data_IF_949307570759
#
_entry.id   IF_949307570759
#
_cell.length_a   1.000
_cell.length_b   1.000
_cell.length_c   1.000
_cell.angle_alpha   90.00
_cell.angle_beta   90.00
_cell.angle_gamma   90.00
#
_symmetry.space_group_name_H-M   'P 1'
#
loop_
_entity.id
_entity.type
_entity.pdbx_description
1 polymer ?
#
# COMPACT_ATOMS: atom_id res chain seq x y z
N UNK A 1 37.84 14.64 -5.70
CA UNK A 1 37.19 13.17 -5.08
C UNK A 1 35.95 13.63 -4.67
N UNK A 2 35.05 12.68 -5.31
CA UNK A 2 33.85 12.40 -5.03
C UNK A 2 32.99 12.09 -4.04
N UNK A 3 32.51 12.45 -3.42
CA UNK A 3 31.97 12.27 -2.12
C UNK A 3 30.91 11.23 -2.56
N UNK A 4 30.68 10.30 -2.28
CA UNK A 4 30.46 9.02 -2.80
C UNK A 4 28.99 9.16 -2.84
N UNK A 5 27.93 10.00 -3.39
CA UNK A 5 26.55 9.02 -3.79
C UNK A 5 26.14 7.96 -3.85
N UNK A 6 25.54 7.11 -2.43
CA UNK A 6 25.35 5.91 -2.78
C UNK A 6 23.99 5.52 -3.74
N UNK A 7 23.78 4.55 -3.46
CA UNK A 7 22.92 4.50 -4.96
C UNK A 7 21.62 4.93 -4.62
N UNK A 8 20.74 5.38 -5.48
CA UNK A 8 19.29 5.91 -4.87
C UNK A 8 18.49 5.08 -4.16
N UNK A 9 18.42 3.63 -4.27
CA UNK A 9 17.51 2.93 -3.45
C UNK A 9 18.70 2.93 -2.01
N UNK A 10 19.87 3.04 -1.87
CA UNK A 10 20.41 3.13 -0.76
C UNK A 10 20.39 4.88 0.24
N UNK A 11 19.96 5.53 -0.62
CA UNK A 11 19.14 6.72 -0.28
C UNK A 11 18.26 6.63 0.46
N UNK A 12 16.99 5.39 0.12
CA UNK A 12 16.03 5.42 0.14
C UNK A 12 15.70 5.15 1.99
N UNK A 13 16.93 3.96 1.92
CA UNK A 13 16.95 3.03 2.98
C UNK A 13 17.08 4.04 4.43
N UNK A 14 18.45 4.90 4.35
CA UNK A 14 18.68 5.86 4.99
C UNK A 14 17.29 7.02 5.16
N UNK A 15 16.78 7.74 4.58
CA UNK A 15 15.31 8.21 4.25
C UNK A 15 14.47 7.10 5.28
N UNK A 16 14.45 6.29 4.73
CA UNK A 16 13.44 5.21 6.20
C UNK A 16 13.86 5.34 7.47
N UNK A 17 15.02 5.24 7.63
CA UNK A 17 15.29 4.88 8.68
C UNK A 17 15.85 6.13 9.88
N UNK A 18 15.53 7.44 8.96
CA UNK A 18 15.63 8.67 9.39
C UNK A 18 14.63 9.10 10.10
N UNK A 19 13.19 8.77 9.15
CA UNK A 19 11.93 8.50 9.71
C UNK A 19 11.32 7.96 10.68
N UNK A 20 12.43 6.64 10.78
CA UNK A 20 11.81 5.36 11.81
C UNK A 20 12.23 5.73 12.82
N UNK A 21 13.63 6.71 13.36
CA UNK A 21 14.60 6.56 14.03
C UNK A 21 13.91 6.37 15.60
N UNK A 22 12.56 6.81 15.58
CA UNK A 22 12.44 6.70 16.79
C UNK A 22 11.75 4.70 17.54
N UNK A 23 12.33 4.03 16.25
CA UNK A 23 11.87 2.88 16.48
C UNK A 23 12.66 1.75 15.82
N UNK A 24 13.93 2.15 15.20
CA UNK A 24 15.57 1.94 14.44
C UNK A 24 16.80 2.13 15.31
N UNK A 25 17.40 1.02 15.75
CA UNK A 25 18.91 1.42 16.19
C UNK A 25 19.46 1.72 15.10
N UNK A 26 20.09 2.77 14.64
CA UNK A 26 20.98 3.04 13.78
C UNK A 26 21.82 2.00 13.09
N UNK A 27 22.08 1.58 12.24
CA UNK A 27 22.85 0.47 11.47
C UNK A 27 24.21 0.78 10.39
N UNK A 28 24.94 0.34 10.46
CA UNK A 28 26.26 0.63 9.23
C UNK A 28 25.58 1.26 7.85
N UNK A 29 25.87 2.35 7.01
CA UNK A 29 25.91 2.58 5.99
C UNK A 29 25.21 1.00 4.97
N UNK A 30 23.95 1.39 4.25
CA UNK A 30 23.80 0.09 3.74
C UNK A 30 24.45 0.00 2.50
N UNK A 31 25.45 -1.57 2.12
CA UNK A 31 26.23 -1.97 1.27
C UNK A 31 25.64 -1.77 -0.73
N UNK A 32 25.89 -1.04 -1.35
CA UNK A 32 25.22 -0.83 -2.20
C UNK A 32 25.80 -1.62 -3.19
N UNK A 33 26.38 -2.46 -2.87
CA UNK A 33 26.33 -3.84 -3.83
C UNK A 33 25.56 -4.66 -3.60
N UNK A 34 24.45 -4.64 -2.56
CA UNK A 34 23.22 -4.74 -2.30
C UNK A 34 22.03 -5.25 -3.42
N UNK A 35 22.21 -3.88 -4.05
CA UNK A 35 20.85 -3.58 -5.13
C UNK A 35 21.14 -4.00 -7.07
N UNK A 36 20.23 -5.35 -7.26
CA UNK A 36 20.49 -5.69 -8.31
C UNK A 36 20.52 -4.23 -9.23
N UNK A 37 21.41 -4.59 -10.48
CA UNK A 37 20.65 -3.76 -11.54
C UNK A 37 19.57 -4.21 -12.36
N UNK A 38 18.53 -3.20 -11.97
CA UNK A 38 16.96 -3.64 -12.76
C UNK A 38 17.27 -4.26 -14.22
N UNK A 39 17.64 -3.69 -14.71
CA UNK A 39 17.78 -3.53 -16.39
C UNK A 39 16.57 -2.75 -16.79
N UNK A 40 16.13 -3.46 -17.67
CA UNK A 40 14.70 -3.18 -17.72
C UNK A 40 13.35 -3.43 -17.42
N UNK A 41 13.62 -3.82 -16.22
CA UNK A 41 12.29 -4.23 -15.35
C UNK A 41 12.12 -2.56 -14.34
N UNK A 42 10.47 -2.34 -14.53
CA UNK A 42 10.39 -1.50 -13.45
C UNK A 42 10.71 0.07 -14.34
N UNK A 43 10.91 -0.01 -15.90
CA UNK A 43 11.37 0.70 -16.33
C UNK A 43 10.55 2.30 -16.65
N UNK A 44 11.11 3.58 -15.80
CA UNK A 44 10.62 4.58 -16.09
C UNK A 44 11.39 5.80 -16.05
N UNK A 45 10.82 6.82 -16.45
CA UNK A 45 11.88 8.05 -16.37
C UNK A 45 12.22 8.27 -14.82
N UNK A 46 11.20 8.27 -14.21
CA UNK A 46 11.85 8.41 -12.62
C UNK A 46 12.36 6.93 -12.31
N UNK A 47 13.14 7.28 -10.94
CA UNK A 47 14.33 6.03 -10.42
C UNK A 47 12.94 4.99 -9.68
N UNK A 48 11.81 4.41 -10.43
CA UNK A 48 11.24 3.05 -9.58
C UNK A 48 11.83 1.93 -9.18
N UNK A 49 12.27 1.51 -10.23
CA UNK A 49 13.29 0.20 -9.65
C UNK A 49 14.04 0.74 -8.04
N UNK A 50 14.53 1.91 -7.91
CA UNK A 50 15.03 2.09 -6.67
C UNK A 50 14.17 2.31 -5.61
N UNK A 51 13.07 3.17 -5.83
CA UNK A 51 11.91 3.16 -5.01
C UNK A 51 11.26 1.83 -4.44
N UNK A 52 11.17 0.63 -5.52
CA UNK A 52 10.82 -1.07 -5.14
C UNK A 52 12.21 -1.20 -4.03
N UNK A 53 13.01 -1.76 -4.79
CA UNK A 53 14.08 -2.11 -3.98
C UNK A 53 14.19 -1.27 -2.75
N UNK A 54 14.76 -0.29 -2.56
CA UNK A 54 14.77 0.80 -1.10
C UNK A 54 13.47 -0.19 -0.05
N UNK A 55 11.97 0.25 -0.67
CA UNK A 55 11.33 -0.20 0.02
C UNK A 55 11.56 -1.64 0.59
N UNK A 56 11.61 -2.72 -0.01
CA UNK A 56 11.53 -3.77 0.08
C UNK A 56 13.14 -4.37 0.89
N UNK A 57 14.27 -3.56 0.76
CA UNK A 57 15.23 -3.83 1.78
C UNK A 57 14.87 -2.90 2.92
N UNK A 58 14.39 -2.30 3.15
CA UNK A 58 13.51 -2.06 4.58
C UNK A 58 12.40 -3.03 5.30
N UNK A 59 11.93 -3.49 4.27
CA UNK A 59 11.36 -4.41 5.18
C UNK A 59 12.02 -5.35 5.48
N UNK A 60 12.47 -6.06 4.54
CA UNK A 60 13.71 -7.29 4.93
C UNK A 60 14.56 -6.67 6.03
N UNK A 61 15.40 -5.63 6.43
CA UNK A 61 15.83 -5.50 7.69
C UNK A 61 15.06 -5.27 8.80
N UNK A 62 14.02 -4.92 8.51
CA UNK A 62 13.02 -5.02 9.80
C UNK A 62 12.74 -5.97 10.09
N UNK A 63 12.38 -7.14 9.08
CA UNK A 63 12.16 -8.44 9.35
C UNK A 63 13.71 -9.11 9.97
N UNK A 64 14.68 -8.93 9.70
CA UNK A 64 15.67 -9.57 10.18
C UNK A 64 16.25 -9.00 11.81
N UNK A 65 15.96 -7.86 11.81
CA UNK A 65 16.05 -7.16 13.42
C UNK A 65 14.70 -7.98 13.98
N UNK A 66 13.74 -8.47 13.47
CA UNK A 66 12.94 -9.14 14.48
C UNK A 66 13.61 -10.27 14.93
N UNK A 67 13.42 -11.26 13.45
CA UNK A 67 14.33 -12.30 13.74
C UNK A 67 15.68 -12.33 14.93
N UNK A 68 16.86 -11.56 14.56
CA UNK A 68 17.72 -11.05 15.69
C UNK A 68 17.28 -10.94 17.03
N UNK A 69 16.07 -10.32 17.47
CA UNK A 69 15.49 -9.99 18.80
C UNK A 69 14.53 -11.27 19.40
N UNK A 70 14.26 -11.90 18.32
CA UNK A 70 13.54 -13.57 18.51
C UNK A 70 14.82 -14.83 18.92
N UNK A 71 16.23 -14.74 19.01
CA UNK A 71 17.11 -15.07 18.72
C UNK A 71 17.01 -15.92 17.25
N UNK A 72 16.64 -16.14 16.42
CA UNK A 72 16.21 -16.72 14.84
C UNK A 72 17.74 -16.18 13.86
N UNK A 73 18.10 -17.10 13.35
CA UNK A 73 18.97 -16.51 11.89
C UNK A 73 18.44 -15.59 11.33
N UNK A 74 19.34 -14.34 11.21
CA UNK A 74 18.98 -13.34 10.01
C UNK A 74 19.23 -14.12 8.55
N UNK A 75 17.75 -13.82 7.14
CA UNK A 75 18.30 -14.27 5.80
C UNK A 75 19.41 -13.75 5.75
N UNK A 76 19.87 -14.80 4.13
CA UNK A 76 20.60 -14.39 4.24
C UNK A 76 20.62 -15.01 2.57
N UNK A 77 19.21 -14.99 2.10
CA UNK A 77 19.09 -14.46 0.86
C UNK A 77 19.21 -13.31 -0.05
N UNK A 78 19.96 -13.01 -1.55
CA UNK A 78 19.90 -11.81 -1.89
C UNK A 78 18.40 -11.24 -2.29
N UNK A 79 18.52 -9.72 -2.62
CA UNK A 79 17.63 -9.61 -3.29
C UNK A 79 17.26 -9.37 -4.61
N UNK A 80 16.47 -9.81 -5.08
CA UNK A 80 16.10 -10.50 -6.63
C UNK A 80 15.33 -9.29 -7.34
N UNK A 81 16.06 -8.75 -8.50
CA UNK A 81 14.95 -7.63 -9.25
C UNK A 81 13.75 -8.01 -9.26
N UNK A 82 13.98 -9.73 -10.21
CA UNK A 82 13.19 -9.96 -10.64
C UNK A 82 11.50 -10.42 -10.00
N UNK A 83 11.89 -10.70 -8.96
CA UNK A 83 11.52 -11.36 -7.76
C UNK A 83 10.18 -9.91 -7.09
N UNK A 84 11.21 -8.82 -7.13
CA UNK A 84 10.91 -7.39 -6.46
C UNK A 84 10.27 -6.90 -7.30
N UNK A 85 10.68 -6.80 -8.53
CA UNK A 85 9.89 -6.45 -10.02
C UNK A 85 8.42 -7.05 -10.25
N UNK A 86 8.24 -8.57 -9.89
CA UNK A 86 6.90 -9.15 -10.31
C UNK A 86 5.74 -8.95 -8.90
N UNK A 87 6.41 -8.78 -7.91
CA UNK A 87 5.55 -8.21 -6.69
C UNK A 87 4.63 -7.29 -6.81
N UNK A 88 5.69 -5.94 -7.37
CA UNK A 88 5.01 -4.59 -7.79
C UNK A 88 4.22 -4.58 -9.25
N UNK A 89 4.30 -5.46 -10.01
CA UNK A 89 3.32 -5.84 -11.13
C UNK A 89 2.75 -6.94 -10.84
N UNK A 90 2.21 -7.40 -9.77
CA UNK A 90 0.88 -8.33 -9.51
C UNK A 90 0.21 -8.03 -10.28
N UNK A 91 -0.20 -6.75 -10.26
CA UNK A 91 -1.73 -6.96 -11.21
C UNK A 91 -1.54 -7.05 -12.68
N UNK A 92 -0.40 -7.30 -13.43
CA UNK A 92 0.24 -7.61 -14.46
C UNK A 92 0.16 -9.41 -14.57
N UNK A 93 0.73 -9.22 -13.46
CA UNK A 93 1.57 -10.85 -13.58
C UNK A 93 0.10 -12.08 -12.86
N UNK A 94 -1.10 -11.29 -12.55
CA UNK A 94 -1.93 -12.08 -12.20
C UNK A 94 -2.80 -12.82 -13.40
N UNK A 95 -3.04 -14.18 -13.69
CA UNK A 95 -3.70 -14.80 -14.98
C UNK A 95 -5.06 -15.72 -13.55
N UNK A 96 -5.84 -15.84 -14.74
CA UNK A 96 -7.07 -16.72 -13.99
C UNK A 96 -7.23 -17.86 -15.42
N UNK A 97 -7.04 -19.26 -15.38
CA UNK A 97 -7.11 -19.99 -15.86
C UNK A 97 -5.87 -19.49 -17.06
N UNK A 98 -4.64 -19.40 -17.19
CA UNK A 98 -3.62 -18.81 -17.90
C UNK A 98 -4.06 -17.76 -18.52
N UNK A 99 -5.00 -16.77 -18.76
CA UNK A 99 -5.78 -15.81 -18.81
C UNK A 99 -5.18 -14.08 -18.23
N UNK A 100 -4.76 -13.56 -19.23
CA UNK A 100 -4.10 -12.18 -18.43
C UNK A 100 -5.38 -11.53 -17.75
N UNK A 101 -5.91 -10.95 -16.46
CA UNK A 101 -6.81 -10.20 -15.67
C UNK A 101 -6.18 -8.81 -15.80
N UNK A 102 -7.93 -8.31 -16.62
CA UNK A 102 -7.74 -6.50 -16.64
C UNK A 102 -7.68 -6.05 -15.27
N UNK A 103 -6.50 -4.98 -14.79
CA UNK A 103 -6.95 -4.50 -13.67
C UNK A 103 -7.04 -3.10 -13.66
N UNK A 104 -7.90 -2.66 -14.70
CA UNK A 104 -8.54 -1.16 -14.79
C UNK A 104 -9.88 -1.17 -15.77
N UNK A 105 -11.05 -1.11 -15.16
CA UNK A 105 -11.94 -0.63 -15.86
C UNK A 105 -11.83 0.59 -16.97
N UNK A 106 -12.85 0.17 -17.74
CA UNK A 106 -13.33 1.24 -18.95
C UNK A 106 -12.74 3.04 -19.17
N UNK A 107 -14.21 2.93 -17.78
CA UNK A 107 -13.70 4.76 -17.47
C UNK A 107 -12.40 4.73 -16.44
N UNK A 108 -11.42 4.16 -16.27
CA UNK A 108 -11.01 4.71 -15.32
C UNK A 108 -9.17 4.98 -16.10
N UNK A 109 -9.14 5.79 -16.79
CA UNK A 109 -7.75 6.48 -17.57
C UNK A 109 -7.64 7.97 -17.57
N UNK A 110 -6.77 8.66 -18.70
CA UNK A 110 -6.19 9.58 -18.51
C UNK A 110 -7.18 9.90 -19.41
N UNK A 111 -7.87 11.11 -19.48
CA UNK A 111 -9.21 12.03 -20.71
C UNK A 111 -8.13 13.13 -20.77
N UNK A 112 -9.09 13.78 -21.88
CA UNK A 112 -8.45 15.04 -22.52
C UNK A 112 -9.50 15.84 -21.74
N UNK A 113 -9.11 17.17 -20.79
CA UNK A 113 -10.08 17.90 -20.67
C UNK A 113 -10.18 19.19 -21.35
N UNK A 114 -10.77 20.09 -21.50
CA UNK A 114 -11.07 21.31 -22.39
C UNK A 114 -9.47 22.23 -22.45
N UNK A 115 -9.05 22.43 -20.78
CA UNK A 115 -7.69 23.10 -20.99
C UNK A 115 -6.33 22.49 -20.41
N UNK A 116 -6.56 20.25 -20.73
CA UNK A 116 -5.74 19.68 -20.01
C UNK A 116 -6.27 18.46 -20.23
N UNK A 117 -5.65 17.60 -19.10
CA UNK A 117 -5.36 16.00 -18.20
C UNK A 117 -6.55 16.08 -17.71
N UNK A 118 -7.53 15.16 -17.30
CA UNK A 118 -7.96 14.60 -15.63
C UNK A 118 -7.41 13.24 -15.83
N UNK A 119 -7.19 12.53 -14.39
CA UNK A 119 -7.44 11.16 -14.47
C UNK A 119 -8.37 10.93 -13.73
N UNK A 120 -9.11 9.59 -14.23
CA UNK A 120 -10.77 8.96 -13.52
C UNK A 120 -10.30 7.90 -12.72
N UNK A 121 -10.71 7.74 -11.88
CA UNK A 121 -10.97 6.18 -11.00
C UNK A 121 -12.33 5.86 -10.81
N UNK A 122 -12.25 4.54 -12.13
CA UNK A 122 -14.06 4.21 -12.02
C UNK A 122 -14.22 2.32 -11.90
N UNK A 123 -12.90 1.75 -10.79
CA UNK A 123 -12.68 0.39 -11.39
C UNK A 123 -13.93 -0.36 -10.37
N UNK A 124 -14.43 0.70 -9.28
CA UNK A 124 -15.90 -0.49 -9.45
C UNK A 124 -16.91 0.60 -9.46
N UNK A 125 -18.07 -0.52 -9.72
CA UNK A 125 -19.66 0.01 -9.89
C UNK A 125 -19.83 1.38 -9.15
N UNK A 126 -19.78 1.37 -8.07
CA UNK A 126 -20.48 2.79 -7.64
C UNK A 126 -18.79 3.98 -7.39
N UNK A 127 -17.99 3.26 -7.86
CA UNK A 127 -17.03 4.85 -8.73
C UNK A 127 -17.38 5.10 -9.96
N UNK A 128 -17.83 4.34 -11.02
CA UNK A 128 -18.28 4.64 -11.93
C UNK A 128 -19.40 5.05 -12.04
N UNK A 129 -20.72 4.87 -11.33
CA UNK A 129 -22.03 5.32 -10.86
C UNK A 129 -22.23 6.69 -10.71
N UNK A 130 -20.64 7.23 -9.57
CA UNK A 130 -20.54 8.97 -9.26
C UNK A 130 -19.95 9.48 -10.34
N UNK A 131 -19.14 9.00 -11.41
CA UNK A 131 -18.31 9.54 -12.35
C UNK A 131 -19.56 9.97 -13.32
N UNK A 132 -20.84 9.05 -13.69
CA UNK A 132 -21.18 9.27 -14.12
C UNK A 132 -22.62 10.52 -14.03
N UNK A 133 -22.28 10.59 -12.87
CA UNK A 133 -23.62 11.29 -12.40
C UNK A 133 -23.10 12.70 -12.13
N UNK A 134 -21.52 13.16 -12.13
CA UNK A 134 -20.88 14.40 -12.07
C UNK A 134 -20.63 14.63 -13.66
N UNK A 135 -20.68 13.68 -13.71
CA UNK A 135 -20.91 14.42 -15.91
C UNK A 135 -21.99 14.34 -16.62
N UNK A 136 -23.24 14.37 -15.83
CA UNK A 136 -24.19 14.60 -15.78
C UNK A 136 -24.96 13.48 -16.93
N UNK A 137 -24.41 12.16 -17.15
CA UNK A 137 -24.71 11.09 -17.82
C UNK A 137 -25.50 9.64 -17.56
N UNK A 138 -26.29 9.26 -18.26
CA UNK A 138 -26.75 8.38 -17.84
C UNK A 138 -25.94 6.67 -17.20
N UNK A 139 -26.29 6.05 -16.64
CA UNK A 139 -25.60 4.90 -15.74
C UNK A 139 -25.45 3.77 -16.94
N UNK A 140 -25.92 3.62 -18.15
CA UNK A 140 -25.65 2.95 -19.31
C UNK A 140 -24.79 3.68 -20.28
N UNK A 141 -24.17 4.85 -19.91
CA UNK A 141 -23.37 5.59 -20.75
C UNK A 141 -21.82 5.28 -21.47
N UNK A 142 -21.77 5.06 -22.47
CA UNK A 142 -20.62 4.83 -23.04
C UNK A 142 -19.36 5.20 -22.65
N UNK A 143 -17.75 4.85 -23.00
CA UNK A 143 -16.48 5.56 -23.12
C UNK A 143 -16.88 6.62 -24.28
N UNK A 144 -17.55 6.73 -25.01
CA UNK A 144 -17.20 7.45 -25.94
C UNK A 144 -18.50 8.79 -25.35
N UNK A 145 -19.35 8.46 -24.49
CA UNK A 145 -20.29 9.65 -23.81
C UNK A 145 -19.32 10.13 -23.07
N UNK A 146 -18.92 9.71 -22.05
CA UNK A 146 -17.69 10.25 -21.08
C UNK A 146 -16.49 10.38 -21.88
N UNK A 147 -15.85 10.31 -22.27
CA UNK A 147 -14.82 11.38 -23.04
C UNK A 147 -15.27 12.66 -24.02
N UNK A 148 -16.26 12.84 -24.52
CA UNK A 148 -17.18 13.67 -25.12
C UNK A 148 -17.68 14.94 -23.85
N UNK A 149 -17.90 14.42 -22.22
CA UNK A 149 -18.60 14.87 -21.64
C UNK A 149 -16.92 15.63 -20.74
N UNK A 150 -16.21 14.73 -20.96
CA UNK A 150 -14.89 15.38 -20.00
C UNK A 150 -14.43 16.68 -20.75
N UNK A 151 -14.00 16.13 -22.06
CA UNK A 151 -13.59 17.02 -22.79
C UNK A 151 -14.49 18.46 -23.43
N UNK A 152 -15.82 18.68 -22.32
CA UNK A 152 -16.12 19.93 -22.24
C UNK A 152 -15.79 20.79 -21.02
N UNK A 153 -15.20 20.19 -20.16
CA UNK A 153 -15.11 20.65 -18.72
C UNK A 153 -14.00 21.02 -18.98
N UNK A 154 -13.25 22.14 -18.12
CA UNK A 154 -12.48 23.13 -17.54
C UNK A 154 -12.02 21.84 -16.40
N UNK A 155 -10.31 21.21 -16.47
CA UNK A 155 -9.99 20.02 -15.57
C UNK A 155 -9.70 20.24 -14.28
N UNK A 156 -9.92 21.59 -13.69
CA UNK A 156 -9.76 22.00 -12.01
C UNK A 156 -11.30 21.56 -12.05
N UNK A 157 -12.46 22.68 -12.88
CA UNK A 157 -13.56 22.52 -12.62
C UNK A 157 -13.98 21.44 -12.53
N UNK A 158 -13.85 20.29 -13.23
CA UNK A 158 -14.05 19.32 -13.21
C UNK A 158 -13.65 17.99 -12.01
N UNK A 159 -12.18 18.66 -11.22
CA UNK A 159 -12.02 17.85 -10.24
C UNK A 159 -12.84 18.55 -8.91
N UNK A 160 -12.97 19.80 -8.89
CA UNK A 160 -13.67 20.05 -8.09
C UNK A 160 -14.87 19.68 -8.03
N UNK A 161 -15.59 19.77 -9.15
CA UNK A 161 -17.41 19.15 -9.38
C UNK A 161 -17.05 17.14 -8.65
N UNK A 162 -15.98 16.90 -9.14
CA UNK A 162 -15.79 15.66 -9.04
C UNK A 162 -15.66 15.22 -6.95
N UNK A 163 -14.99 15.99 -6.65
CA UNK A 163 -14.47 16.06 -4.92
C UNK A 163 -15.59 16.29 -3.89
N UNK A 164 -16.56 16.91 -5.09
CA UNK A 164 -18.09 17.24 -3.94
C UNK A 164 -19.18 16.47 -4.32
N UNK A 165 -19.12 15.73 -5.30
CA UNK A 165 -19.90 14.74 -5.63
C UNK A 165 -19.58 13.44 -5.26
N UNK A 166 -17.92 12.98 -5.01
CA UNK A 166 -17.69 12.17 -4.15
C UNK A 166 -17.29 11.28 -5.44
N UNK A 167 -16.88 11.71 -6.56
CA UNK A 167 -16.16 11.20 -7.68
C UNK A 167 -15.01 11.06 -7.56
N UNK A 168 -14.37 10.20 -8.33
CA UNK A 168 -12.78 10.43 -8.12
C UNK A 168 -12.25 10.38 -9.54
N UNK A 169 -11.84 12.01 -9.72
CA UNK A 169 -11.48 12.75 -11.19
C UNK A 169 -10.52 13.35 -10.85
N UNK A 170 -9.22 13.40 -10.76
CA UNK A 170 -7.79 14.17 -10.39
C UNK A 170 -7.68 15.02 -12.04
N UNK A 171 -7.23 16.09 -11.49
CA UNK A 171 -6.53 17.32 -12.71
C UNK A 171 -5.10 16.51 -12.73
N UNK A 172 -4.46 16.26 -14.11
CA UNK A 172 -3.03 15.81 -13.74
C UNK A 172 -2.39 17.34 -13.94
N UNK A 173 -0.99 17.51 -13.29
CA UNK A 173 -0.99 18.82 -12.86
C UNK A 173 0.92 18.14 -13.28
N UNK A 174 1.85 19.15 -13.73
CA UNK A 174 3.46 19.57 -13.44
C UNK A 174 3.86 19.06 -11.72
N UNK A 175 5.01 19.08 -11.30
CA UNK A 175 5.58 18.97 -10.23
C UNK A 175 5.51 20.21 -9.78
N UNK A 176 6.04 21.22 -10.84
CA UNK A 176 5.82 22.55 -10.52
C UNK A 176 4.38 23.32 -9.57
N UNK A 177 3.44 23.01 -10.45
CA UNK A 177 2.16 23.36 -10.04
C UNK A 177 2.11 22.89 -9.04
N UNK A 178 1.87 21.40 -8.81
CA UNK A 178 2.13 20.56 -7.44
C UNK A 178 2.71 21.25 -6.07
N UNK A 179 3.98 21.64 -6.57
CA UNK A 179 4.50 22.28 -5.35
C UNK A 179 3.87 23.63 -4.64
N UNK A 180 3.35 24.19 -5.64
CA UNK A 180 2.68 25.87 -5.80
C UNK A 180 1.19 25.25 -4.87
N UNK A 181 0.94 24.40 -5.08
CA UNK A 181 -0.50 24.39 -4.74
C UNK A 181 -1.18 24.20 -2.96
N UNK A 182 -1.33 24.42 -2.18
CA UNK A 182 -2.29 23.75 -0.76
C UNK A 182 -1.67 22.32 -0.90
N UNK A 183 -2.23 21.93 -1.77
CA UNK A 183 -2.60 20.22 -1.38
C UNK A 183 -1.43 19.90 -1.49
N UNK A 184 -0.10 20.00 -2.45
CA UNK A 184 0.54 19.86 -2.96
C UNK A 184 1.62 19.87 -1.97
N UNK A 185 1.27 21.57 -1.29
CA UNK A 185 2.88 21.53 -0.42
C UNK A 185 2.49 20.50 0.82
N UNK A 186 1.25 20.28 1.50
CA UNK A 186 0.72 19.34 2.64
C UNK A 186 1.52 17.97 2.22
N UNK A 187 0.91 17.64 0.97
CA UNK A 187 1.57 15.93 0.79
C UNK A 187 2.53 15.95 0.27
N UNK A 188 3.75 17.17 -0.17
CA UNK A 188 5.40 16.90 -0.59
C UNK A 188 6.02 17.39 0.86
N UNK A 189 5.67 17.69 1.59
CA UNK A 189 6.02 17.96 3.24
C UNK A 189 6.14 16.75 4.25
N UNK A 190 5.20 15.44 3.59
CA UNK A 190 5.48 14.22 4.41
C UNK A 190 6.05 13.20 4.05
N UNK A 191 6.72 12.96 5.47
CA UNK A 191 8.00 12.08 6.02
C UNK A 191 7.70 10.54 5.13
N UNK A 192 8.42 9.85 4.58
CA UNK A 192 8.14 8.50 4.06
C UNK A 192 7.44 7.43 4.89
N UNK A 193 7.74 7.69 6.66
CA UNK A 193 7.11 7.43 7.46
C UNK A 193 6.77 8.45 8.53
N UNK A 194 5.92 7.98 9.43
CA UNK A 194 6.09 9.35 10.58
C UNK A 194 5.18 8.06 11.77
N UNK A 195 6.13 7.94 12.55
CA UNK A 195 5.83 7.34 13.89
C UNK A 195 5.45 7.83 15.35
N UNK A 196 4.68 8.34 16.09
CA UNK A 196 4.54 8.53 17.03
C UNK A 196 4.07 7.54 18.24
N UNK A 197 4.83 7.97 19.44
CA UNK A 197 4.08 6.77 20.75
C UNK A 197 2.95 7.21 21.03
N UNK A 198 2.27 6.18 21.91
CA UNK A 198 1.23 6.57 22.28
C UNK A 198 1.27 5.55 23.86
N UNK A 199 0.47 6.42 24.76
CA UNK A 199 0.83 5.79 26.42
C UNK A 199 -0.15 4.46 26.21
N UNK A 200 0.37 3.68 26.88
CA UNK A 200 -0.02 2.38 27.48
C UNK A 200 -1.27 1.68 26.45
N UNK A 201 -0.18 0.80 25.41
CA UNK A 201 -0.79 -0.27 24.80
C UNK A 201 -1.10 -1.19 25.87
N UNK A 202 -2.38 -2.56 25.16
CA UNK A 202 -2.37 -3.55 25.87
C UNK A 202 -1.17 -4.44 26.30
N UNK A 203 -1.16 -4.92 27.69
CA UNK A 203 -0.23 -5.66 27.95
C UNK A 203 0.47 -6.46 26.57
N UNK A 204 1.46 -6.67 26.47
CA UNK A 204 2.14 -7.40 25.56
C UNK A 204 1.10 -9.04 25.43
N UNK A 205 0.75 -9.58 24.76
CA UNK A 205 0.37 -11.45 24.98
C UNK A 205 1.70 -11.81 25.16
N UNK A 206 2.13 -12.68 25.79
CA UNK A 206 3.20 -13.60 25.32
C UNK A 206 2.28 -14.67 24.32
N UNK A 207 3.62 -14.74 23.38
CA UNK A 207 2.92 -15.78 22.15
C UNK A 207 2.92 -17.14 22.81
N UNK A 208 1.19 -17.60 22.87
CA UNK A 208 1.56 -18.90 23.26
C UNK A 208 2.86 -19.82 23.17
N UNK A 209 3.53 -20.54 23.85
CA UNK A 209 4.22 -21.51 23.57
C UNK A 209 3.87 -22.82 22.46
N UNK A 210 4.09 -22.52 21.07
CA UNK A 210 3.81 -23.70 20.34
C UNK A 210 5.16 -24.21 19.81
N UNK A 211 4.55 -25.90 20.33
CA UNK A 211 5.83 -26.72 20.53
C UNK A 211 6.04 -27.16 19.24
N UNK A 212 5.96 -26.97 17.95
CA UNK A 212 6.78 -26.58 16.71
C UNK A 212 7.01 -25.66 15.68
N UNK A 213 7.93 -25.66 14.85
CA UNK A 213 8.84 -24.77 14.05
C UNK A 213 9.39 -23.30 14.85
N UNK A 214 10.18 -22.92 15.54
CA UNK A 214 10.40 -21.85 16.13
C UNK A 214 11.25 -21.35 15.11
N UNK A 215 11.19 -21.06 13.87
CA UNK A 215 12.00 -20.57 12.69
C UNK A 215 11.17 -19.57 12.01
N UNK A 216 9.63 -18.70 12.32
CA UNK A 216 8.87 -18.16 11.72
C UNK A 216 8.54 -16.38 12.98
N UNK A 217 8.86 -15.56 12.19
CA UNK A 217 9.61 -14.51 13.13
C UNK A 217 8.41 -13.77 14.00
N UNK A 218 7.24 -13.83 13.11
CA UNK A 218 5.63 -13.00 13.57
C UNK A 218 4.79 -14.41 13.98
N UNK A 219 5.36 -15.69 14.63
CA UNK A 219 4.44 -16.77 14.76
C UNK A 219 3.22 -16.41 16.10
N UNK A 220 2.47 -16.17 16.05
CA UNK A 220 0.99 -16.01 17.11
C UNK A 220 1.31 -14.36 17.49
N UNK A 221 1.66 -13.44 16.38
CA UNK A 221 1.23 -11.85 16.24
C UNK A 221 -0.50 -12.10 15.65
N UNK A 222 -1.13 -11.01 16.15
CA UNK A 222 -2.71 -11.05 15.39
C UNK A 222 -2.64 -10.18 14.75
N UNK A 223 -2.95 -9.67 13.79
CA UNK A 223 -3.16 -8.69 12.66
C UNK A 223 -4.43 -8.22 12.18
N UNK A 224 -4.97 -7.19 12.47
CA UNK A 224 -6.26 -6.93 12.48
C UNK A 224 -6.14 -5.46 10.79
N UNK A 225 -6.77 -6.14 9.97
CA UNK A 225 -6.88 -5.63 8.59
C UNK A 225 -7.84 -5.09 8.09
N UNK A 226 -7.73 -3.33 8.41
CA UNK A 226 -9.21 -2.91 7.93
C UNK A 226 -8.97 -2.39 6.41
N UNK A 227 -7.74 -2.80 5.88
CA UNK A 227 -7.60 -2.21 4.27
C UNK A 227 -7.65 -2.89 3.21
N UNK A 228 -7.72 -1.97 2.19
CA UNK A 228 -8.76 -2.05 0.94
C UNK A 228 -7.60 -2.49 -0.47
N UNK A 229 -7.90 -2.56 -1.73
CA UNK A 229 -7.11 -2.27 -2.81
C UNK A 229 -5.46 -2.97 -2.85
N UNK A 230 -4.15 -2.25 -2.80
CA UNK A 230 -3.22 -2.88 -2.92
C UNK A 230 -2.24 -2.31 -1.75
N UNK A 231 -2.33 -1.11 -1.03
CA UNK A 231 -1.32 -0.66 -0.38
C UNK A 231 -1.06 -1.44 1.30
N UNK A 232 -1.91 -1.17 1.64
CA UNK A 232 -2.58 -1.85 3.03
C UNK A 232 -2.18 -3.82 3.11
N UNK A 233 -2.61 -4.06 2.01
CA UNK A 233 -3.24 -5.47 1.69
C UNK A 233 -1.66 -5.77 1.72
N UNK A 234 -0.53 -5.25 0.40
CA UNK A 234 0.63 -5.40 0.36
C UNK A 234 1.33 -5.97 1.90
N UNK A 235 1.33 -4.54 2.30
CA UNK A 235 1.86 -4.65 4.04
C UNK A 235 1.36 -5.96 5.06
N UNK A 236 -0.12 -5.67 4.94
CA UNK A 236 -0.34 -7.40 5.73
C UNK A 236 -0.29 -8.24 5.24
N UNK A 237 -0.17 -8.53 4.20
CA UNK A 237 0.36 -9.79 3.31
C UNK A 237 1.78 -9.68 3.34
N UNK A 238 2.57 -8.94 3.33
CA UNK A 238 4.07 -9.28 4.08
C UNK A 238 4.01 -9.58 5.81
N UNK A 239 3.56 -9.00 6.76
CA UNK A 239 3.65 -9.23 7.57
C UNK A 239 2.73 -11.13 7.66
N UNK A 240 1.80 -11.58 7.27
CA UNK A 240 1.87 -12.63 6.75
C UNK A 240 1.91 -13.54 6.48
N UNK A 241 3.07 -13.42 5.27
CA UNK A 241 4.49 -14.27 5.05
C UNK A 241 5.35 -14.57 5.92
N UNK A 242 5.72 -13.44 6.55
CA UNK A 242 6.57 -13.87 8.18
C UNK A 242 5.93 -14.48 9.45
N UNK A 243 4.56 -14.85 9.34
CA UNK A 243 3.92 -15.63 10.28
C UNK A 243 2.81 -14.97 11.26
N UNK A 244 2.56 -13.76 10.87
CA UNK A 244 1.27 -13.46 11.55
C UNK A 244 -0.13 -13.98 11.36
N UNK A 245 -1.06 -14.14 11.82
CA UNK A 245 -2.48 -14.37 12.03
C UNK A 245 -2.55 -13.18 11.51
N UNK A 246 -3.37 -13.05 10.21
CA UNK A 246 -3.87 -11.53 9.59
C UNK A 246 -5.72 -12.19 9.48
N UNK A 247 -6.36 -11.14 9.94
CA UNK A 247 -7.70 -11.45 9.68
C UNK A 247 -7.90 -10.28 9.31
N UNK A 248 -8.57 -10.19 7.71
CA UNK A 248 -9.09 -9.07 6.83
C UNK A 248 -10.86 -8.97 7.53
N UNK A 249 -11.07 -7.59 7.87
CA UNK A 249 -12.35 -7.51 7.54
C UNK A 249 -12.77 -6.62 6.70
N UNK A 250 -14.06 -6.81 6.03
CA UNK A 250 -14.35 -6.23 4.82
C UNK A 250 -16.00 -5.73 4.80
N UNK A 251 -16.72 -4.64 4.55
CA UNK A 251 -17.65 -4.12 4.91
C UNK A 251 -18.35 -5.18 3.94
N UNK A 252 -19.88 -5.50 4.09
CA UNK A 252 -21.01 -6.35 3.12
C UNK A 252 -21.29 -5.51 1.86
N UNK A 253 -21.24 -4.07 2.05
CA UNK A 253 -21.53 -3.23 0.71
C UNK A 253 -20.45 -2.61 -0.05
N UNK A 254 -19.39 -3.98 0.09
CA UNK A 254 -18.44 -3.06 -0.76
C UNK A 254 -17.10 -4.17 -1.07
N UNK A 255 -17.67 -5.40 -2.09
CA UNK A 255 -17.02 -6.12 -2.50
C UNK A 255 -15.69 -6.28 -2.47
N UNK A 256 -14.79 -6.78 -2.49
CA UNK A 256 -13.37 -6.67 -3.34
C UNK A 256 -13.47 -7.24 -4.53
N UNK A 257 -12.71 -6.59 -5.65
CA UNK A 257 -13.10 -7.61 -7.07
C UNK A 257 -11.95 -9.26 -6.96
N UNK A 258 -13.01 -10.32 -7.10
CA UNK A 258 -11.96 -11.68 -6.73
C UNK A 258 -10.26 -11.37 -7.45
N UNK A 259 -9.92 -10.73 -8.87
CA UNK A 259 -8.94 -10.86 -9.07
C UNK A 259 -8.03 -9.76 -8.31
N UNK A 260 -8.19 -9.10 -7.18
CA UNK A 260 -7.77 -8.12 -6.18
C UNK A 260 -6.97 -9.01 -5.11
N UNK A 261 -8.43 -9.61 -4.42
CA UNK A 261 -8.28 -10.75 -3.81
C UNK A 261 -7.70 -11.53 -3.81
N UNK A 262 -7.28 -12.58 -4.91
CA UNK A 262 -6.14 -12.90 -5.18
C UNK A 262 -5.08 -13.08 -5.18
N UNK A 263 -5.20 -11.52 -5.87
CA UNK A 263 -3.42 -10.79 -6.06
C UNK A 263 -3.03 -10.52 -4.39
N UNK A 264 -4.07 -10.37 -3.82
CA UNK A 264 -3.75 -9.50 -2.38
C UNK A 264 -3.81 -10.27 -1.08
N UNK A 265 -4.42 -11.16 -1.02
CA UNK A 265 -5.12 -12.30 -0.08
C UNK A 265 -4.38 -13.22 0.56
N UNK A 266 -3.44 -13.46 -0.08
CA UNK A 266 -2.36 -14.85 -0.16
C UNK A 266 -2.05 -14.79 1.42
N UNK A 267 -2.04 -15.73 2.51
CA UNK A 267 -2.19 -15.84 3.54
C UNK A 267 -2.85 -15.14 4.54
N UNK A 268 -3.47 -14.68 4.34
CA UNK A 268 -4.62 -13.96 4.60
C UNK A 268 -5.89 -14.52 4.78
N UNK A 269 -6.51 -14.38 5.89
CA UNK A 269 -8.24 -14.88 6.36
C UNK A 269 -9.13 -13.56 5.99
N UNK A 270 -9.87 -13.61 5.40
CA UNK A 270 -11.09 -12.68 5.00
C UNK A 270 -12.25 -13.10 5.29
N UNK A 271 -12.87 -11.67 6.59
CA UNK A 271 -14.26 -12.02 6.58
C UNK A 271 -14.95 -10.84 5.73
N UNK A 272 -16.30 -10.95 6.25
CA UNK A 272 -17.38 -9.94 5.94
C UNK A 272 -18.25 -9.54 7.16
N UNK A 273 -18.36 -8.34 7.91
CA UNK A 273 -18.47 -7.82 9.00
C UNK A 273 -19.16 -6.67 8.74
N UNK A 274 -20.57 -6.34 8.75
CA UNK A 274 -21.20 -5.19 9.16
C UNK A 274 -21.35 -4.40 10.28
N UNK A 275 -19.74 -3.50 10.05
CA UNK A 275 -19.70 -2.99 11.63
C UNK A 275 -20.20 -1.78 12.07
N UNK A 276 -21.33 -1.23 11.18
CA UNK A 276 -22.36 -0.55 11.77
C UNK A 276 -23.93 -1.07 12.41
N UNK A 277 -23.98 -2.71 12.22
CA UNK A 277 -25.01 -3.00 12.94
C UNK A 277 -24.45 -3.63 14.67
N UNK A 278 -25.60 -3.90 15.59
CA UNK A 278 -25.06 -3.71 16.56
C UNK A 278 -24.82 -5.18 17.04
N UNK A 279 -24.89 -6.20 16.96
CA UNK A 279 -24.66 -7.68 17.28
C UNK A 279 -23.21 -7.49 16.55
N UNK A 280 -22.96 -6.65 15.54
CA UNK A 280 -21.77 -7.00 14.92
C UNK A 280 -20.06 -5.90 15.51
N UNK A 281 -20.97 -5.49 16.29
CA UNK A 281 -20.17 -3.91 16.85
C UNK A 281 -19.06 -4.69 18.04
N UNK A 282 -20.16 -5.96 19.05
CA UNK A 282 -19.15 -6.64 19.78
C UNK A 282 -18.55 -7.56 19.73
N UNK A 283 -18.36 -8.18 18.50
CA UNK A 283 -17.25 -9.32 17.53
C UNK A 283 -16.38 -8.37 17.30
N UNK A 284 -16.64 -7.23 16.64
CA UNK A 284 -15.51 -6.53 15.91
C UNK A 284 -14.30 -5.70 17.26
N UNK A 285 -14.88 -5.29 18.32
CA UNK A 285 -14.62 -4.78 19.41
C UNK A 285 -13.54 -5.87 20.29
N UNK A 286 -14.26 -7.81 20.14
CA UNK A 286 -13.29 -8.48 20.58
C UNK A 286 -12.15 -8.94 19.79
N UNK A 287 -12.18 -8.54 18.39
CA UNK A 287 -10.95 -8.78 17.47
C UNK A 287 -10.27 -7.49 17.61
N UNK A 288 -10.26 -6.54 17.95
CA UNK A 288 -9.90 -5.57 18.24
C UNK A 288 -9.28 -5.49 19.52
N UNK A 289 -9.88 -6.25 20.59
CA UNK A 289 -8.72 -6.03 22.02
C UNK A 289 -7.77 -7.47 21.39
N UNK A 290 -8.33 -8.11 21.15
CA UNK A 290 -7.18 -9.34 20.52
C UNK A 290 -6.23 -8.89 20.16
N UNK A 291 -5.98 -8.25 19.00
CA UNK A 291 -5.02 -7.68 18.30
C UNK A 291 -3.94 -6.71 18.75
N UNK A 292 -2.57 -7.43 18.55
CA UNK A 292 -1.76 -6.64 18.28
C UNK A 292 -1.02 -5.39 17.73
N UNK A 293 -1.82 -5.64 16.19
CA UNK A 293 -1.85 -4.69 15.36
C UNK A 293 -2.88 -3.93 14.77
N UNK A 294 -3.20 -3.01 14.64
CA UNK A 294 -4.38 -2.57 13.43
C UNK A 294 -3.73 -2.02 12.45
N UNK A 295 -4.52 -2.09 11.08
CA UNK A 295 -3.86 -1.71 10.19
C UNK A 295 -5.01 -0.73 9.27
N UNK A 296 -5.09 0.01 9.37
CA UNK A 296 -6.31 0.60 8.15
C UNK A 296 -5.87 1.58 7.00
N UNK A 297 -6.51 1.69 5.93
CA UNK A 297 -6.06 2.20 5.13
C UNK A 297 -7.32 2.97 4.20
N UNK A 298 -7.97 4.07 4.97
CA UNK A 298 -8.82 5.05 4.90
C UNK A 298 -8.47 6.21 4.74
N UNK A 299 -9.29 7.10 4.50
CA UNK A 299 -8.92 8.80 4.29
C UNK A 299 -9.13 9.21 6.17
N UNK A 300 -8.63 10.04 6.74
CA UNK A 300 -9.02 10.47 8.04
C UNK A 300 -9.74 10.86 8.73
N UNK A 301 -10.41 10.34 9.64
CA UNK A 301 -12.09 10.20 10.02
C UNK A 301 -12.93 9.43 9.81
N UNK A 302 -12.70 8.23 8.61
CA UNK A 302 -13.57 7.65 7.89
C UNK A 302 -13.86 6.26 8.99
N UNK A 303 -12.92 5.96 9.93
CA UNK A 303 -12.92 4.77 11.02
C UNK A 303 -13.35 5.55 12.65
N UNK A 304 -13.05 6.14 12.50
CA UNK A 304 -12.88 7.14 13.93
C UNK A 304 -14.52 6.71 14.88
N UNK A 305 -15.40 6.96 13.88
CA UNK A 305 -16.62 6.46 15.37
C UNK A 305 -16.68 4.93 15.24
N UNK A 306 -16.03 4.34 14.34
CA UNK A 306 -16.36 2.70 14.62
C UNK A 306 -14.77 2.40 15.32
N UNK A 307 -13.93 3.10 15.64
CA UNK A 307 -13.01 2.71 16.27
C UNK A 307 -12.39 3.52 17.92
N UNK A 308 -14.02 4.32 18.16
CA UNK A 308 -14.33 4.95 19.18
C UNK A 308 -14.45 4.22 20.64
N UNK A 309 -13.78 4.83 21.95
CA UNK A 309 -14.17 4.24 23.07
C UNK A 309 -15.39 3.98 23.31
N UNK A 310 -16.48 4.25 22.73
CA UNK A 310 -17.93 4.23 22.55
C UNK A 310 -18.36 2.99 22.30
N UNK A 311 -17.64 2.80 21.08
CA UNK A 311 -17.55 1.75 20.26
C UNK A 311 -17.27 0.34 20.57
N UNK A 312 -15.43 0.76 20.99
CA UNK A 312 -15.41 -1.11 21.44
C UNK A 312 -14.94 -0.95 22.39
N UNK A 313 -16.11 -0.60 23.45
CA UNK A 313 -16.49 -0.79 24.98
C UNK A 313 -15.32 0.25 25.76
N UNK A 314 -15.58 0.75 27.28
CA UNK A 314 -14.62 1.02 28.26
C UNK A 314 -13.70 -0.26 28.58
N UNK A 315 -12.73 0.09 28.45
CA UNK A 315 -11.35 -0.71 28.82
C UNK A 315 -10.83 -1.54 27.67
N UNK A 316 -11.26 -1.77 26.51
CA UNK A 316 -10.92 -2.42 25.56
C UNK A 316 -9.36 -1.79 25.28
N UNK A 317 -8.42 -2.78 25.15
CA UNK A 317 -6.74 -2.44 25.01
C UNK A 317 -6.76 -2.05 23.33
N UNK A 318 -6.32 -1.22 23.51
CA UNK A 318 -5.74 -0.39 22.04
C UNK A 318 -4.56 -1.25 21.90
N UNK A 319 -4.48 -1.23 20.38
CA UNK A 319 -3.75 -2.49 19.95
C UNK A 319 -2.21 -2.10 19.74
N UNK A 320 -0.96 -2.48 19.98
CA UNK A 320 0.40 -2.26 20.08
C UNK A 320 0.71 -1.29 19.31
N UNK A 321 0.23 -1.53 18.08
CA UNK A 321 1.03 -0.73 16.91
C UNK A 321 -0.94 -0.73 16.01
N UNK A 322 -0.90 1.07 16.13
CA UNK A 322 -1.60 1.18 14.97
C UNK A 322 -1.26 1.85 13.64
N UNK A 323 -1.48 0.92 12.11
CA UNK A 323 -0.75 1.34 10.99
C UNK A 323 -1.78 1.84 9.89
N UNK A 324 -1.55 2.95 9.79
CA UNK A 324 -2.12 4.05 8.77
C UNK A 324 -1.67 4.34 7.51
N UNK A 325 -2.14 3.46 6.39
CA UNK A 325 -1.69 4.10 4.43
C UNK A 325 -2.77 5.41 4.53
N UNK A 326 -2.49 6.25 4.16
CA UNK A 326 -3.46 7.03 3.31
C UNK A 326 -2.87 7.55 1.76
N UNK A 327 -3.86 8.41 1.01
CA UNK A 327 -3.12 8.42 -0.25
C UNK A 327 -2.72 9.99 0.04
N UNK A 328 -2.99 10.87 0.93
CA UNK A 328 -2.79 12.29 0.75
C UNK A 328 -2.03 12.94 1.68
N UNK A 329 -1.48 11.75 3.04
CA UNK A 329 -1.18 12.23 4.41
C UNK A 329 -2.18 12.68 5.52
N UNK A 330 -1.67 12.94 6.43
CA UNK A 330 -2.71 13.36 7.28
C UNK A 330 -3.36 15.03 7.89
N UNK A 331 -2.39 15.95 6.92
CA UNK A 331 -2.38 17.13 7.03
C UNK A 331 -2.78 18.10 5.62
N UNK A 332 -3.46 19.07 5.64
CA UNK A 332 -3.79 19.54 4.52
C UNK A 332 -5.09 19.18 3.99
N UNK A 333 -5.25 20.27 3.24
CA UNK A 333 -6.61 20.33 2.38
C UNK A 333 -7.35 18.86 1.78
N UNK A 334 -6.50 18.56 1.53
CA UNK A 334 -6.65 16.71 0.30
C UNK A 334 -6.65 15.75 1.82
N UNK A 335 -6.15 15.99 3.27
CA UNK A 335 -6.12 14.73 3.96
C UNK A 335 -7.34 14.05 3.75
N UNK A 336 -8.41 14.54 3.76
CA UNK A 336 -9.90 13.81 3.77
C UNK A 336 -10.24 13.35 2.59
N UNK A 337 -9.53 13.64 1.65
CA UNK A 337 -9.79 12.68 0.09
C UNK A 337 -9.63 11.63 0.09
N UNK A 338 -10.62 11.52 -0.95
CA UNK A 338 -10.43 10.13 -1.57
C UNK A 338 -8.92 9.95 -2.40
N UNK A 339 -8.25 8.66 -2.25
CA UNK A 339 -7.07 8.86 -3.52
C UNK A 339 -6.99 7.32 -3.84
N UNK A 340 -5.91 7.31 -4.38
CA UNK A 340 -5.86 5.74 -5.18
C UNK A 340 -4.05 6.46 -5.68
N UNK A 341 -3.34 5.57 -5.79
CA UNK A 341 -1.39 5.54 -6.40
C UNK A 341 -2.02 6.46 -7.92
N UNK A 342 -2.74 5.87 -8.63
CA UNK A 342 -2.97 6.54 -10.08
C UNK A 342 -3.70 7.84 -10.03
N UNK A 343 -4.55 8.41 -9.10
CA UNK A 343 -4.50 10.30 -8.86
C UNK A 343 -3.75 10.61 -8.24
N UNK A 344 -2.47 9.87 -7.03
CA UNK A 344 -1.58 10.16 -6.51
C UNK A 344 -0.28 10.59 -7.58
N UNK A 345 -0.67 9.68 -8.61
CA UNK A 345 0.45 10.05 -9.82
C UNK A 345 0.39 11.45 -10.71
N UNK A 346 -1.51 11.27 -10.87
CA UNK A 346 -1.31 12.68 -11.97
C UNK A 346 -1.63 13.52 -10.77
N UNK A 347 -2.07 14.31 -9.39
CA UNK A 347 -1.79 15.38 -8.64
C UNK A 347 -0.53 15.64 -8.87
N UNK A 348 0.68 14.55 -8.52
CA UNK A 348 1.92 15.15 -7.73
C UNK A 348 2.89 15.47 -9.19
N UNK A 349 2.46 14.95 -10.32
CA UNK A 349 3.14 15.19 -11.83
C UNK A 349 3.56 14.31 -12.54
N UNK A 350 4.18 13.37 -11.75
CA UNK A 350 4.19 12.11 -12.27
C UNK A 350 3.57 11.26 -13.25
N UNK A 351 2.82 12.05 -13.48
CA UNK A 351 2.23 11.84 -14.80
C UNK A 351 2.14 12.23 -16.11
N UNK A 352 2.49 13.41 -15.70
CA UNK A 352 3.07 14.43 -16.99
C UNK A 352 4.45 14.34 -17.10
N UNK A 353 5.84 13.66 -16.56
CA UNK A 353 6.66 13.32 -16.41
C UNK A 353 7.00 12.30 -17.20
N UNK A 354 5.74 10.95 -16.52
CA UNK A 354 5.66 9.78 -18.14
C UNK A 354 5.34 10.15 -19.09
N UNK A 355 4.88 11.37 -19.37
CA UNK A 355 3.94 11.46 -20.44
C UNK A 355 4.85 10.81 -22.25
N UNK A 356 4.12 10.67 -22.97
CA UNK A 356 4.43 10.21 -24.31
C UNK A 356 4.96 11.07 -25.30
N UNK A 357 5.17 10.65 -26.53
CA UNK A 357 6.21 12.10 -27.54
C UNK A 357 4.75 12.93 -27.69
N UNK A 358 3.61 12.55 -27.46
CA UNK A 358 2.73 13.42 -27.77
C UNK A 358 2.08 14.28 -26.83
N UNK A 359 2.16 13.97 -25.86
CA UNK A 359 1.94 14.74 -24.24
C UNK A 359 0.81 14.70 -23.45
N UNK A 360 0.29 13.49 -24.26
CA UNK A 360 -0.30 12.34 -23.11
C UNK A 360 0.37 11.98 -21.94
N UNK A 361 -0.86 12.09 -20.93
CA UNK A 361 0.43 12.18 -19.39
C UNK A 361 0.32 9.96 -19.19
N UNK A 362 1.69 9.83 -18.81
CA UNK A 362 1.61 8.33 -18.14
C UNK A 362 1.56 7.82 -17.32
N UNK A 363 1.87 6.73 -16.54
CA UNK A 363 1.86 6.15 -15.59
C UNK A 363 3.51 5.32 -15.41
N UNK A 364 3.32 4.92 -13.69
CA UNK A 364 4.61 4.15 -13.30
C UNK A 364 4.25 3.03 -14.27
N UNK A 365 5.21 1.94 -14.08
CA UNK A 365 4.91 0.68 -14.89
C UNK A 365 4.23 -0.29 -13.36
N UNK A 366 4.35 0.36 -12.75
CA UNK A 366 3.06 -0.62 -11.55
C UNK A 366 2.29 0.27 -11.00
N UNK A 367 1.77 0.15 -9.55
CA UNK A 367 0.96 1.09 -8.96
C UNK A 367 2.25 1.06 -7.73
N UNK A 368 2.90 1.66 -8.30
CA UNK A 368 4.60 1.38 -7.48
C UNK A 368 4.35 2.46 -5.99
N UNK A 369 3.59 3.62 -5.68
CA UNK A 369 3.47 4.33 -4.95
C UNK A 369 2.84 3.28 -3.54
N UNK A 370 1.87 2.75 -3.99
CA UNK A 370 0.51 1.21 -3.19
C UNK A 370 1.62 0.51 -2.58
N UNK A 371 2.48 -0.28 -3.27
CA UNK A 371 3.27 -1.32 -3.48
C UNK A 371 5.01 -0.86 -2.17
N UNK A 372 5.36 0.50 -2.80
CA UNK A 372 6.65 0.66 -1.99
C UNK A 372 5.68 1.48 -0.41
N UNK A 373 4.76 1.88 -0.33
CA UNK A 373 4.30 1.91 0.87
C UNK A 373 3.73 1.10 1.22
N UNK A 374 2.96 -0.13 1.32
CA UNK A 374 3.23 -1.78 1.45
C UNK A 374 4.22 -1.92 2.44
N UNK A 375 5.41 -2.18 1.75
CA UNK A 375 6.32 -2.70 2.51
C UNK A 375 7.35 -1.37 3.23
N UNK A 376 7.29 -0.17 3.20
CA UNK A 376 7.01 0.63 3.98
C UNK A 376 6.74 0.69 5.53
N UNK A 377 5.04 0.60 5.17
CA UNK A 377 4.34 0.10 6.50
C UNK A 377 4.30 -0.87 6.97
N UNK A 378 4.91 -1.95 6.67
CA UNK A 378 5.37 -3.17 6.77
C UNK A 378 6.17 -3.43 7.85
N UNK A 379 7.59 -2.37 7.47
CA UNK A 379 9.12 -1.94 8.39
C UNK A 379 8.42 -1.40 9.57
N UNK A 380 7.78 -0.51 9.39
CA UNK A 380 7.51 0.24 10.05
C UNK A 380 6.54 -0.23 11.47
N UNK A 381 5.90 -1.45 10.96
CA UNK A 381 5.20 -1.91 12.03
C UNK A 381 6.11 -2.90 12.96
N UNK A 382 6.87 -3.22 12.17
CA UNK A 382 7.61 -4.91 12.87
C UNK A 382 8.37 -3.58 14.13
N UNK A 383 9.20 -2.52 13.40
CA UNK A 383 10.05 -1.69 14.21
C UNK A 383 9.72 -1.24 15.66
N UNK A 384 8.05 -0.85 14.89
CA UNK A 384 7.15 -0.17 16.12
C UNK A 384 6.73 -1.35 17.07
N UNK A 385 6.87 -2.45 17.23
CA UNK A 385 6.59 -3.62 17.95
C UNK A 385 7.90 -3.88 18.35
N UNK A 386 9.24 -4.09 17.89
CA UNK A 386 10.24 -3.90 18.64
C UNK A 386 10.64 -3.31 19.53
N UNK A 387 10.32 -1.81 19.30
CA UNK A 387 10.98 -0.40 20.22
C UNK A 387 9.43 -0.76 21.49
N UNK A 388 8.38 -1.42 20.81
CA UNK A 388 7.10 -1.27 22.12
C UNK A 388 7.67 -1.98 23.17
N UNK A 389 8.90 -3.30 23.05
CA UNK A 389 8.82 -4.80 23.60
C UNK A 389 10.05 -3.90 24.71
N UNK A 390 10.64 -2.68 23.85
CA UNK A 390 12.36 -2.12 24.49
C UNK A 390 11.61 -1.19 25.94
N UNK A 391 10.37 -0.41 25.43
CA UNK A 391 10.04 1.28 26.24
C UNK A 391 8.45 0.46 26.95
N UNK A 392 7.86 -0.88 26.76
CA UNK A 392 6.34 -1.04 27.04
C UNK A 392 5.70 0.39 26.06
N UNK A 393 5.31 1.10 25.55
CA UNK A 393 4.85 2.23 24.50
C UNK A 393 4.16 1.52 23.61
N UNK A 394 3.22 1.69 23.29
CA UNK A 394 2.14 1.85 21.81
C UNK A 394 2.73 2.40 20.69
N UNK A 395 2.65 2.14 19.34
CA UNK A 395 2.75 3.38 18.55
C UNK A 395 1.80 3.56 17.60
N UNK A 396 1.66 4.49 16.56
CA UNK A 396 0.75 4.58 15.78
C UNK A 396 1.72 5.12 14.65
N UNK A 397 2.11 4.15 13.68
CA UNK A 397 2.71 4.43 11.99
C UNK A 397 2.05 5.24 11.07
N UNK A 398 2.03 6.06 10.37
CA UNK A 398 1.29 6.21 9.02
C UNK A 398 2.59 6.37 7.46
N UNK A 399 2.18 6.06 6.84
CA UNK A 399 2.64 6.05 5.87
C UNK A 399 1.62 6.81 4.42
N UNK A 400 1.76 7.81 3.72
CA UNK A 400 1.28 7.91 2.71
C UNK A 400 1.65 8.13 1.05
N UNK A 401 0.50 7.57 0.72
CA UNK A 401 0.99 7.84 -0.96
C UNK A 401 1.95 8.96 -1.69
N UNK A 402 1.31 10.26 -1.20
CA UNK A 402 1.87 11.70 -1.59
C UNK A 402 3.06 11.63 -1.48
N UNK A 403 3.53 11.36 0.43
CA UNK A 403 4.81 11.34 0.64
C UNK A 403 5.77 10.10 -0.47
N UNK A 404 5.28 9.05 -0.53
CA UNK A 404 6.84 8.20 -1.35
C UNK A 404 6.20 8.77 -2.68
N UNK A 405 5.43 9.20 -3.26
CA UNK A 405 5.50 9.74 -4.63
C UNK A 405 6.33 11.29 -4.40
N UNK A 406 6.30 12.01 -3.37
CA UNK A 406 7.76 13.01 -2.87
C UNK A 406 8.71 12.80 -2.80
N UNK A 407 8.80 11.60 -2.15
CA UNK A 407 10.96 10.89 -2.60
C UNK A 407 10.99 10.47 -3.79
N UNK A 408 9.75 9.79 -4.83
CA UNK A 408 10.55 9.37 -5.78
C UNK A 408 10.45 10.64 -7.18
N UNK A 409 9.75 11.81 -6.58
CA UNK A 409 9.93 12.96 -7.68
C UNK A 409 11.41 13.59 -7.18
N UNK A 410 11.87 13.65 -5.90
CA UNK A 410 13.25 14.11 -5.51
C UNK A 410 14.32 13.57 -6.03
N UNK A 411 14.06 11.89 -6.11
CA UNK A 411 15.66 10.90 -5.84
C UNK A 411 15.80 11.00 -7.25
N UNK A 412 17.50 11.55 -7.12
CA UNK A 412 18.37 11.17 -8.14
C UNK A 412 18.63 9.94 -9.32
N UNK A 413 18.61 10.50 -10.28
CA UNK A 413 18.22 9.17 -11.08
C UNK A 413 17.64 9.31 -12.32
N UNK A 414 16.79 10.35 -12.50
CA UNK A 414 16.02 10.70 -13.40
C UNK A 414 16.32 10.43 -15.10
N UNK A 415 15.14 10.18 -16.03
CA UNK A 415 16.21 9.49 -17.04
C UNK A 415 15.22 10.63 -18.36
N UNK A 416 15.73 10.91 -19.46
CA UNK A 416 15.56 11.56 -20.11
C UNK A 416 14.50 10.75 -21.16
N UNK A 417 14.61 9.34 -21.52
CA UNK A 417 13.34 8.15 -21.93
C UNK A 417 14.18 6.75 -21.01
N UNK A 418 12.79 6.23 -20.93
CA UNK A 418 13.21 4.97 -20.28
C UNK A 418 13.51 3.58 -21.18
N UNK A 419 14.27 3.18 -21.14
CA UNK A 419 14.24 1.47 -21.60
C UNK A 419 13.25 0.77 -22.11
N UNK A 420 12.98 -0.10 -23.02
CA UNK A 420 11.90 -0.86 -23.35
C UNK A 420 11.09 -1.10 -21.86
N UNK A 421 10.73 -1.40 -21.38
CA UNK A 421 9.88 -2.44 -20.47
C UNK A 421 9.68 -3.78 -20.91
N UNK A 422 10.37 -4.46 -19.79
CA UNK A 422 9.83 -5.85 -19.55
C UNK A 422 9.04 -6.15 -18.17
N UNK A 423 8.57 -7.30 -18.33
CA UNK A 423 8.06 -8.27 -17.34
C UNK A 423 9.11 -8.94 -17.03
N UNK A 424 8.78 -9.29 -15.36
CA UNK A 424 9.38 -10.95 -15.14
C UNK A 424 8.83 -11.82 -15.71
N UNK A 425 9.90 -12.85 -15.85
CA UNK A 425 9.72 -14.22 -16.20
C UNK A 425 8.96 -15.02 -15.58
N UNK A 426 8.23 -16.24 -16.52
CA UNK A 426 7.45 -17.38 -15.22
C UNK A 426 8.02 -17.96 -14.26
N UNK A 427 8.94 -17.94 -13.85
CA UNK A 427 9.97 -18.46 -12.60
C UNK A 427 9.07 -17.41 -11.15
N UNK A 428 9.01 -16.22 -11.33
CA UNK A 428 8.53 -15.06 -10.29
C UNK A 428 7.43 -15.32 -10.18
N UNK A 429 6.29 -15.99 -10.92
CA UNK A 429 4.84 -16.39 -10.32
C UNK A 429 4.77 -18.12 -9.73
N UNK A 430 3.54 -18.26 -8.99
CA UNK A 430 2.95 -19.52 -8.65
C UNK A 430 1.30 -19.40 -8.92
N UNK A 431 1.45 -20.91 -9.62
CA UNK A 431 0.14 -21.18 -9.49
C UNK A 431 -0.84 -22.03 -8.56
N UNK A 432 -1.79 -21.51 -8.03
CA UNK A 432 -3.08 -22.38 -7.33
C UNK A 432 -4.02 -21.99 -7.60
N UNK A 433 -4.43 -23.38 -7.98
CA UNK A 433 -6.02 -23.60 -8.45
C UNK A 433 -6.13 -22.84 -10.01
N UNK A 434 -7.02 -22.14 -9.90
CA UNK A 434 -6.92 -21.35 -11.19
C UNK A 434 -6.54 -20.20 -11.19
N UNK A 435 -5.31 -19.45 -10.33
CA UNK A 435 -5.06 -18.30 -10.48
C UNK A 435 -3.67 -18.32 -10.66
N UNK A 436 -3.01 -17.74 -11.34
CA UNK A 436 -1.19 -17.66 -11.14
C UNK A 436 -1.01 -16.16 -10.74
N UNK A 437 -0.21 -15.59 -9.51
CA UNK A 437 -0.10 -15.05 -8.84
C UNK A 437 1.63 -14.58 -8.70
N UNK A 438 1.92 -13.32 -8.10
CA UNK A 438 3.56 -12.90 -8.28
C UNK A 438 3.73 -14.27 -6.97
N UNK A 439 4.99 -14.53 -6.60
CA UNK A 439 5.79 -15.32 -5.77
C UNK A 439 5.75 -14.39 -4.62
N UNK A 440 6.36 -13.66 -3.99
CA UNK A 440 7.01 -13.30 -2.06
C UNK A 440 7.92 -12.03 -3.25
N UNK A 441 8.01 -11.02 -2.56
CA UNK A 441 9.13 -9.62 -3.30
C UNK A 441 10.55 -10.74 -2.61
N UNK A 442 10.83 -11.10 -1.08
CA UNK A 442 11.81 -11.95 -0.63
C UNK A 442 11.99 -13.24 -1.04
N UNK A 443 13.46 -13.96 -1.52
CA UNK A 443 13.25 -14.98 -2.16
C UNK A 443 14.31 -16.03 -1.01
N UNK A 444 13.52 -15.87 0.39
CA UNK A 444 14.00 -16.87 0.93
C UNK A 444 12.09 -17.43 1.39
N UNK A 445 11.29 -16.83 0.65
CA UNK A 445 10.49 -17.53 0.83
C UNK A 445 9.85 -17.93 -0.77
N UNK A 446 9.64 -18.99 -1.02
CA UNK A 446 8.91 -19.48 -2.48
C UNK A 446 7.84 -19.56 -2.86
N UNK A 447 6.85 -19.33 -1.55
CA UNK A 447 5.69 -19.06 -2.03
C UNK A 447 5.58 -18.31 -0.57
N UNK A 448 3.69 -17.53 -0.70
CA UNK A 448 3.17 -17.28 0.07
C UNK A 448 2.55 -18.36 1.40
N UNK A 449 2.21 -18.05 2.31
CA UNK A 449 2.04 -19.77 3.25
C UNK A 449 0.60 -20.11 2.63
N UNK A 450 0.03 -19.81 2.30
CA UNK A 450 -1.67 -20.20 1.71
C UNK A 450 -2.03 -19.30 0.53
N UNK A 451 -2.57 -19.52 -0.53
CA UNK A 451 -3.20 -19.16 -1.40
C UNK A 451 -4.43 -18.32 -0.99
N UNK A 452 -5.17 -16.86 -1.47
CA UNK A 452 -6.11 -16.26 -1.12
C UNK A 452 -7.13 -17.53 -1.00
N UNK A 453 -7.75 -16.90 0.13
CA UNK A 453 -8.73 -17.73 0.28
C UNK A 453 -10.02 -17.17 -0.78
N UNK A 454 -11.33 -17.58 -0.87
CA UNK A 454 -12.59 -16.70 -1.47
C UNK A 454 -12.88 -15.84 -0.40
N UNK A 455 -13.23 -14.33 -0.84
CA UNK A 455 -13.58 -13.41 0.08
C UNK A 455 -14.67 -13.52 0.61
N UNK A 456 -14.32 -13.37 1.78
CA UNK A 456 -15.42 -13.46 2.67
C UNK A 456 -15.80 -14.97 3.47
N UNK A 457 -14.98 -15.78 2.83
CA UNK A 457 -15.52 -17.08 3.74
C UNK A 457 -14.67 -17.60 4.98
N UNK A 458 -14.05 -17.08 5.58
CA UNK A 458 -13.52 -16.81 6.54
C UNK A 458 -14.39 -16.36 8.02
N UNK A 459 -14.35 -17.49 9.13
CA UNK A 459 -15.11 -16.52 10.07
C UNK A 459 -14.08 -15.30 10.85
N UNK A 460 -14.96 -14.36 11.19
CA UNK A 460 -14.58 -13.29 11.35
C UNK A 460 -13.84 -13.49 13.23
N UNK A 461 -13.29 -14.64 13.61
CA UNK A 461 -12.46 -14.91 15.17
C UNK A 461 -11.09 -14.81 15.03
N UNK A 462 -10.54 -14.79 16.05
CA UNK A 462 -9.12 -15.65 16.05
C UNK A 462 -9.05 -17.23 16.16
N UNK A 463 -8.39 -17.64 15.85
CA UNK A 463 -8.06 -19.11 16.26
C UNK A 463 -8.05 -19.27 18.31
N UNK A 464 -8.68 -20.46 18.58
CA UNK A 464 -8.15 -20.57 20.04
C UNK A 464 -7.20 -21.14 19.87
N UNK A 465 -6.53 -20.68 20.99
CA UNK A 465 -4.98 -21.27 21.56
C UNK A 465 -5.21 -23.14 21.53
N UNK A 466 -4.96 -23.20 20.82
CA UNK A 466 -5.06 -25.19 20.85
C UNK A 466 -3.79 -25.38 22.11
#
# INVERSE_FOLDING_TARGET
MSIGVGTPAAGFLREYERCAAATVDRHADPDPDRFPDPGTLLAARLPVAALAFGAVAAFADAADRVRVARGLPVSVAPLHADRIAASFCGDRMLRLDGEPVSGFAELSGFFAAADGWVRTHANYPHHRARLLTVLGLPEDADRSAAVRAIAGHGADDLEHAAALGGALVVRVRTPEQWRTEDAGRAGSAQPLVRVHTRPTPAPARRPAPCDTDASVPLRGLRVLDLTRVIAGPVATRSLALLGADVLRIDPPQSAELAAQTADTCQGKRTSVLDLHSLPNSAVFADLVADADVLVTGYRPGALEPLLSPDRLGVGSTAPRVHARVTAWGDDGPWARRRGFDSLVQAASGIAAIEADAQGRPGALPAQALDHASGYLLAAAVLDALLAGERDGLGRAVSVSLAGTASWLLHAPGRRSAPPPATLPGPATTVTHDRFTTARPALADHDDYPWPAHTWGADDARWPTAT
#
